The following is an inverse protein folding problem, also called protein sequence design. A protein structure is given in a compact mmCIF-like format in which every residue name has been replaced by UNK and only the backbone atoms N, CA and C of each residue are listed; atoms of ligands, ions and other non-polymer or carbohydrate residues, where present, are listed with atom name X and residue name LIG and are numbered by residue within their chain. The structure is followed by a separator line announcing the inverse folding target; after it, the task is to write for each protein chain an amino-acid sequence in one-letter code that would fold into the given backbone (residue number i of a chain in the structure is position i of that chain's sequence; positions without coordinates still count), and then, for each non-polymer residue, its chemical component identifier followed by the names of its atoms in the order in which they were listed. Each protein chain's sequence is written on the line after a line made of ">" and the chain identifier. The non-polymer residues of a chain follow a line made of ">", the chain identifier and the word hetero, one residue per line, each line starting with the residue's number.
data_IF_789265097281
#
_entry.id   IF_789265097281
#
_cell.length_a   1.000
_cell.length_b   1.000
_cell.length_c   1.000
_cell.angle_alpha   90.00
_cell.angle_beta   90.00
_cell.angle_gamma   90.00
#
_symmetry.space_group_name_H-M   'P 1'
#
loop_
_entity.id
_entity.type
_entity.pdbx_description
1 polymer ?
#
# COMPACT_ATOMS: atom_id res chain seq x y z
N UNK A 1 22.43 10.34 27.72
CA UNK A 1 22.80 9.72 26.62
C UNK A 1 21.93 8.68 26.93
N UNK A 2 20.94 8.12 27.53
CA UNK A 2 20.04 6.71 27.43
C UNK A 2 18.59 7.14 26.72
N UNK A 3 18.15 8.19 26.87
CA UNK A 3 16.67 8.46 25.89
C UNK A 3 17.11 8.14 24.57
N UNK A 4 17.83 8.84 24.38
CA UNK A 4 18.77 9.06 22.47
C UNK A 4 18.40 7.83 22.14
N UNK A 5 19.64 7.12 22.82
CA UNK A 5 19.61 5.61 22.49
C UNK A 5 18.78 4.75 22.51
N UNK A 6 18.00 4.90 23.34
CA UNK A 6 16.68 3.75 23.32
C UNK A 6 15.26 4.48 22.43
N UNK A 7 15.54 5.62 21.87
CA UNK A 7 14.58 5.63 20.77
C UNK A 7 15.15 5.61 19.34
N UNK A 8 15.89 5.56 19.42
CA UNK A 8 16.77 5.06 17.76
C UNK A 8 16.75 3.81 17.87
N UNK A 9 17.00 2.93 18.85
CA UNK A 9 16.82 1.57 18.60
C UNK A 9 15.38 0.77 18.36
N UNK A 10 14.15 1.67 19.35
CA UNK A 10 12.68 1.27 18.76
C UNK A 10 12.41 2.03 17.39
N UNK A 11 12.99 2.61 16.84
CA UNK A 11 12.73 3.04 15.38
C UNK A 11 13.50 2.44 14.59
N UNK A 12 14.69 1.92 14.52
CA UNK A 12 14.89 1.26 13.99
C UNK A 12 14.13 -0.68 14.40
N UNK A 13 13.68 -0.81 15.07
CA UNK A 13 12.55 -2.28 15.44
C UNK A 13 11.18 -1.90 14.68
N UNK A 14 11.24 -0.66 14.77
CA UNK A 14 9.36 -0.30 14.09
C UNK A 14 10.01 -0.17 12.27
N UNK A 15 10.76 0.32 11.97
CA UNK A 15 11.41 -0.24 10.39
C UNK A 15 11.00 -1.68 10.44
N UNK A 16 12.41 -1.95 10.92
CA UNK A 16 12.55 -4.08 10.37
C UNK A 16 11.35 -4.52 10.57
N UNK A 17 9.69 -4.08 11.26
CA UNK A 17 8.60 -4.73 11.57
C UNK A 17 7.99 -4.46 10.30
N UNK A 18 8.09 -2.79 9.81
CA UNK A 18 7.61 -2.55 8.63
C UNK A 18 8.01 -3.76 7.43
N UNK A 19 9.33 -3.72 7.26
CA UNK A 19 10.23 -4.49 6.21
C UNK A 19 9.08 -5.69 6.02
N UNK A 20 9.32 -6.79 7.78
CA UNK A 20 8.50 -7.61 7.57
C UNK A 20 7.36 -7.90 7.61
N UNK A 21 6.13 -6.85 7.54
CA UNK A 21 5.01 -7.02 7.36
C UNK A 21 5.12 -6.96 5.46
N UNK A 22 5.80 -6.10 5.20
CA UNK A 22 5.97 -5.64 3.41
C UNK A 22 6.45 -7.62 2.83
N UNK A 23 6.89 -8.24 3.60
CA UNK A 23 7.29 -9.53 3.42
C UNK A 23 5.99 -10.12 3.21
N UNK A 24 5.40 -10.41 4.42
CA UNK A 24 4.00 -11.26 4.50
C UNK A 24 2.85 -10.97 3.34
N UNK A 25 2.91 -10.23 3.37
CA UNK A 25 2.06 -9.18 2.59
C UNK A 25 1.55 -8.48 1.26
N UNK A 26 3.14 -8.99 0.89
CA UNK A 26 3.29 -8.57 -0.72
C UNK A 26 2.51 -9.52 -1.77
N UNK A 27 2.26 -10.94 -1.62
CA UNK A 27 1.07 -11.85 -2.08
C UNK A 27 -0.32 -11.55 -1.79
N UNK A 28 -0.88 -11.60 -0.85
CA UNK A 28 -1.98 -10.65 -0.01
C UNK A 28 -2.50 -9.54 -0.67
N UNK A 29 -1.70 -8.81 -0.76
CA UNK A 29 -2.09 -7.17 -1.71
C UNK A 29 -2.70 -7.06 -2.79
N UNK A 30 -1.42 -8.01 -3.78
CA UNK A 30 -1.55 -8.37 -5.47
C UNK A 30 -2.82 -8.94 -5.80
N UNK A 31 -3.16 -10.03 -4.75
CA UNK A 31 -4.49 -10.63 -4.94
C UNK A 31 -5.82 -9.68 -4.80
N UNK A 32 -5.25 -8.50 -4.02
CA UNK A 32 -6.99 -7.82 -2.95
C UNK A 32 -6.87 -6.84 -4.24
N UNK A 33 -5.51 -6.32 -4.69
CA UNK A 33 -5.80 -5.67 -6.27
C UNK A 33 -6.29 -6.31 -7.40
N UNK A 34 -6.00 -7.39 -7.61
CA UNK A 34 -7.19 -8.13 -8.77
C UNK A 34 -8.27 -8.50 -8.35
N UNK A 35 -8.53 -8.52 -7.01
CA UNK A 35 -9.77 -8.38 -6.72
C UNK A 35 -11.04 -7.66 -6.98
N UNK A 36 -10.02 -6.13 -7.05
CA UNK A 36 -10.68 -5.21 -7.13
C UNK A 36 -10.68 -4.64 -8.50
N UNK A 37 -9.60 -5.25 -9.49
CA UNK A 37 -10.08 -5.26 -10.77
C UNK A 37 -10.89 -5.57 -11.51
N UNK A 38 -10.93 -6.79 -11.13
CA UNK A 38 -12.48 -7.84 -11.54
C UNK A 38 -13.55 -7.77 -11.28
N UNK A 39 -13.82 -7.13 -10.16
CA UNK A 39 -15.05 -6.43 -9.63
C UNK A 39 -15.15 -5.33 -10.15
N UNK A 40 -14.28 -4.17 -10.29
CA UNK A 40 -14.63 -3.09 -10.97
C UNK A 40 -14.94 -2.87 -12.43
N UNK A 41 -14.26 -4.28 -13.35
CA UNK A 41 -14.74 -4.23 -15.14
C UNK A 41 -15.05 -4.85 -15.19
N UNK A 42 -16.53 -5.68 -14.01
CA UNK A 42 -17.03 -6.72 -14.77
C UNK A 42 -16.32 -7.87 -15.47
N UNK A 43 -15.50 -8.42 -15.07
CA UNK A 43 -14.64 -9.32 -15.74
C UNK A 43 -14.13 -9.44 -17.07
N UNK A 44 -13.99 -8.52 -17.38
CA UNK A 44 -13.16 -7.44 -18.92
C UNK A 44 -11.89 -7.57 -19.15
N UNK A 45 -11.13 -8.11 -17.40
CA UNK A 45 -9.37 -8.49 -17.48
C UNK A 45 -9.41 -10.00 -17.22
N UNK A 46 -9.14 -10.36 -18.61
CA UNK A 46 -8.70 -12.10 -18.15
C UNK A 46 -6.67 -12.34 -18.03
N UNK A 47 -6.59 -12.72 -17.03
CA UNK A 47 -4.95 -13.07 -16.91
C UNK A 47 -5.02 -13.99 -16.96
N UNK A 48 -3.96 -14.62 -17.90
CA UNK A 48 -3.25 -15.61 -18.04
C UNK A 48 -1.42 -15.88 -17.78
N UNK A 49 -1.21 -17.16 -17.99
CA UNK A 49 0.36 -17.11 -16.75
C UNK A 49 0.32 -17.66 -15.55
N UNK A 50 1.49 -17.62 -14.64
CA UNK A 50 1.45 -18.34 -13.61
C UNK A 50 2.05 -16.62 -12.54
N UNK A 51 1.36 -16.55 -11.47
CA UNK A 51 1.43 -15.91 -10.65
C UNK A 51 3.09 -16.03 -10.05
N UNK A 52 3.99 -14.94 -10.23
CA UNK A 52 5.44 -14.77 -10.00
C UNK A 52 5.24 -14.06 -8.56
N UNK A 53 5.28 -14.74 -7.47
CA UNK A 53 5.11 -14.33 -6.27
C UNK A 53 6.10 -13.10 -6.15
N UNK A 54 7.09 -14.09 -6.01
CA UNK A 54 8.64 -13.38 -5.60
C UNK A 54 8.94 -11.85 -6.79
N UNK A 55 8.79 -11.09 -5.96
CA UNK A 55 9.30 -9.74 -6.70
C UNK A 55 9.59 -9.00 -5.55
N UNK A 56 11.45 -9.12 -5.54
CA UNK A 56 12.47 -8.11 -4.64
C UNK A 56 12.43 -7.00 -5.18
N UNK A 57 11.36 -5.84 -5.15
CA UNK A 57 11.46 -4.56 -5.51
C UNK A 57 12.18 -3.68 -4.31
N UNK A 58 13.27 -3.41 -3.97
CA UNK A 58 13.58 -2.37 -2.99
C UNK A 58 13.08 -1.36 -2.09
N UNK A 59 12.12 -0.65 -3.00
CA UNK A 59 11.63 0.19 -2.96
C UNK A 59 10.25 -0.21 -2.28
N UNK A 60 9.88 -1.21 -2.45
CA UNK A 60 8.27 -1.60 -2.12
C UNK A 60 8.63 -1.72 -0.65
N UNK A 61 9.97 -2.84 -0.26
CA UNK A 61 10.55 -2.84 1.28
C UNK A 61 10.48 -2.23 2.32
N UNK A 62 11.56 -0.80 1.56
CA UNK A 62 11.81 0.29 2.00
C UNK A 62 10.93 1.08 2.39
N UNK A 63 9.55 1.72 1.51
CA UNK A 63 8.75 2.61 1.72
C UNK A 63 7.82 1.88 2.96
N UNK A 64 7.81 0.44 3.00
CA UNK A 64 6.61 0.01 4.01
C UNK A 64 7.54 0.35 5.40
N UNK A 65 8.91 0.08 5.24
CA UNK A 65 9.52 0.30 6.30
C UNK A 65 9.65 1.80 6.82
N UNK A 66 9.66 2.88 5.80
CA UNK A 66 9.61 4.09 5.88
C UNK A 66 8.06 4.66 6.67
N UNK A 67 7.25 4.35 6.20
CA UNK A 67 5.83 4.48 6.73
C UNK A 67 5.36 3.88 8.20
N UNK A 68 5.96 2.60 8.62
CA UNK A 68 5.85 2.15 9.96
C UNK A 68 6.68 3.16 10.75
N UNK A 69 7.84 3.04 10.49
CA UNK A 69 8.28 4.31 11.25
C UNK A 69 7.93 5.56 11.49
N UNK A 70 6.96 6.00 10.36
CA UNK A 70 6.72 7.36 10.76
C UNK A 70 5.23 7.17 11.66
N UNK A 71 4.53 5.84 10.78
CA UNK A 71 3.30 5.66 12.32
C UNK A 71 4.00 5.89 14.02
N UNK A 72 4.97 5.30 13.85
CA UNK A 72 5.42 5.14 15.27
C UNK A 72 5.78 6.08 15.75
N UNK A 73 6.76 7.35 15.16
CA UNK A 73 7.25 8.30 15.34
C UNK A 73 5.79 9.67 16.02
N UNK A 74 5.15 9.08 14.88
CA UNK A 74 4.05 9.70 14.86
C UNK A 74 3.09 9.78 16.12
N UNK A 75 2.97 8.25 17.09
CA UNK A 75 2.09 8.18 17.73
C UNK A 75 2.51 7.89 19.18
N UNK A 76 4.04 7.57 19.34
CA UNK A 76 4.82 7.26 20.52
C UNK A 76 4.32 8.38 21.55
N UNK A 77 4.03 9.37 21.62
CA UNK A 77 3.75 10.41 22.24
C UNK A 77 2.07 10.46 22.57
N UNK A 78 1.39 9.73 22.10
CA UNK A 78 -0.43 9.54 22.03
C UNK A 78 -0.83 8.73 23.31
N UNK A 79 -1.64 9.09 23.17
CA UNK A 79 -2.49 8.11 24.38
C UNK A 79 -2.93 7.16 23.52
N UNK A 80 -3.02 5.41 23.95
CA UNK A 80 -3.41 4.46 23.04
C UNK A 80 -4.77 4.60 22.60
N UNK A 81 -5.65 5.37 23.39
CA UNK A 81 -7.02 5.48 22.47
C UNK A 81 -7.18 6.88 20.64
N UNK A 82 -6.09 7.06 21.29
CA UNK A 82 -6.27 7.91 19.97
C UNK A 82 -4.82 7.74 19.21
N UNK A 83 -3.68 6.46 19.71
CA UNK A 83 -3.26 6.27 18.57
C UNK A 83 -3.97 5.15 17.52
N UNK A 84 -4.76 4.30 18.66
CA UNK A 84 -5.63 3.31 17.74
C UNK A 84 -6.78 4.03 16.85
N UNK A 85 -7.75 4.76 16.80
CA UNK A 85 -7.95 6.08 16.67
C UNK A 85 -7.69 6.47 14.69
N UNK A 86 -6.39 6.94 15.05
CA UNK A 86 -5.57 7.70 13.91
C UNK A 86 -4.65 5.95 12.84
N UNK A 87 -4.35 5.23 13.46
CA UNK A 87 -3.97 3.88 12.85
C UNK A 87 -5.04 3.58 12.30
N UNK A 88 -6.00 3.18 12.64
CA UNK A 88 -7.39 2.95 11.97
C UNK A 88 -7.88 3.73 10.74
N UNK A 89 -7.91 5.16 11.07
CA UNK A 89 -8.17 6.07 9.89
C UNK A 89 -7.15 6.09 8.73
N UNK A 90 -5.41 5.73 9.38
CA UNK A 90 -4.85 5.66 8.01
C UNK A 90 -5.13 4.55 7.47
N UNK A 91 -5.65 3.16 7.90
CA UNK A 91 -5.79 2.47 7.53
C UNK A 91 -7.00 2.24 6.35
N UNK A 92 -7.96 2.44 6.91
CA UNK A 92 -9.11 2.82 5.79
C UNK A 92 -9.03 3.41 5.17
N UNK A 93 -7.63 5.09 5.42
CA UNK A 93 -7.70 5.86 3.60
C UNK A 93 -7.03 5.03 2.87
N UNK A 94 -5.58 4.15 3.37
CA UNK A 94 -5.11 3.01 2.76
C UNK A 94 -6.17 1.89 1.26
N UNK A 95 -6.53 1.22 1.82
CA UNK A 95 -7.50 0.93 1.27
C UNK A 95 -8.66 1.53 0.74
N UNK A 96 -8.96 2.33 0.69
CA UNK A 96 -9.85 3.32 -0.25
C UNK A 96 -9.12 3.57 -1.66
N UNK A 97 -7.67 4.18 -1.00
CA UNK A 97 -6.94 4.27 -2.02
C UNK A 97 -6.70 3.13 -2.63
N UNK A 98 -6.08 2.22 -2.60
CA UNK A 98 -6.06 1.05 -3.53
C UNK A 98 -7.03 0.60 -4.43
N UNK A 99 -8.39 0.84 -3.73
CA UNK A 99 -9.43 0.49 -4.54
C UNK A 99 -9.52 1.49 -5.97
N UNK A 100 -9.47 2.84 -5.09
CA UNK A 100 -9.63 3.80 -6.54
C UNK A 100 -8.65 4.06 -7.07
N UNK A 101 -7.06 3.36 -6.96
CA UNK A 101 -5.83 3.40 -7.99
C UNK A 101 -6.12 2.20 -8.88
N UNK A 102 -6.42 1.48 -8.23
CA UNK A 102 -7.33 0.38 -9.22
C UNK A 102 -8.16 0.00 -10.05
N UNK A 103 -9.50 1.15 -9.54
CA UNK A 103 -10.08 1.47 -10.54
C UNK A 103 -9.74 2.34 -11.64
N UNK A 104 -9.20 3.75 -11.33
CA UNK A 104 -8.65 4.31 -12.18
C UNK A 104 -7.66 3.54 -13.62
N UNK A 105 -6.58 2.63 -12.65
CA UNK A 105 -5.27 2.23 -14.00
C UNK A 105 -6.30 1.15 -14.62
N UNK A 106 -7.26 0.56 -14.06
CA UNK A 106 -8.36 -0.32 -15.30
C UNK A 106 -9.26 0.32 -16.02
N UNK A 107 -9.68 1.74 -15.52
CA UNK A 107 -10.61 2.18 -16.70
C UNK A 107 -9.30 2.87 -17.84
N UNK A 108 -8.19 3.32 -17.06
CA UNK A 108 -7.39 3.69 -18.35
C UNK A 108 -6.86 2.76 -19.39
N UNK A 109 -6.22 1.23 -18.92
CA UNK A 109 -6.11 -0.11 -19.70
C UNK A 109 -7.58 0.04 -20.65
N UNK A 110 -8.31 -0.49 -20.08
CA UNK A 110 -9.76 -0.39 -21.24
C UNK A 110 -9.68 0.76 -21.79
N UNK A 111 -9.61 1.52 -21.48
CA UNK A 111 -9.34 3.05 -22.72
C UNK A 111 -8.50 2.93 -23.29
N UNK A 112 -7.73 2.21 -23.49
CA UNK A 112 -6.50 2.59 -23.82
C UNK A 112 -6.43 1.55 -25.05
N UNK A 113 -7.29 0.44 -24.90
CA UNK A 113 -7.38 -1.20 -25.90
C UNK A 113 -8.24 -0.22 -26.95
N UNK A 114 -7.63 -0.05 -27.61
CA UNK A 114 -8.11 0.53 -29.14
C UNK A 114 -8.75 -0.84 -30.07
N UNK A 115 -7.91 -2.07 -29.84
CA UNK A 115 -7.93 -3.37 -30.21
C UNK A 115 -8.29 -4.23 -29.48
N UNK A 116 -9.36 -4.14 -28.43
CA UNK A 116 -10.00 -5.31 -27.97
C UNK A 116 -11.01 -5.96 -28.43
N UNK A 117 -10.97 -7.22 -28.78
CA UNK A 117 -12.10 -8.33 -29.02
C UNK A 117 -13.20 -8.06 -28.04
N UNK A 118 -14.48 -7.69 -28.41
CA UNK A 118 -15.45 -7.53 -27.07
C UNK A 118 -15.36 -6.89 -25.68
N UNK A 119 -14.16 -5.98 -26.13
CA UNK A 119 -13.66 -5.05 -24.97
C UNK A 119 -13.27 -6.15 -23.69
N UNK A 120 -12.70 -7.65 -23.77
CA UNK A 120 -11.93 -8.30 -23.23
C UNK A 120 -10.40 -8.05 -23.07
N UNK A 121 -9.81 -7.56 -22.14
CA UNK A 121 -8.39 -7.31 -22.06
C UNK A 121 -7.50 -8.13 -21.73
N UNK A 122 -7.07 -8.86 -22.08
CA UNK A 122 -6.18 -10.10 -21.64
C UNK A 122 -4.59 -8.94 -21.34
N UNK A 123 -4.41 -9.48 -19.82
CA UNK A 123 -3.23 -9.18 -19.61
C UNK A 123 -2.17 -10.32 -18.67
N UNK A 124 -0.93 -10.35 -19.17
CA UNK A 124 -0.13 -11.01 -17.94
C UNK A 124 -0.40 -11.06 -16.60
N UNK A 125 0.46 -11.70 -15.57
CA UNK A 125 0.04 -11.59 -14.15
C UNK A 125 0.51 -10.47 -13.73
N UNK A 126 1.81 -10.76 -14.48
CA UNK A 126 2.79 -9.07 -13.88
C UNK A 126 2.45 -8.11 -14.30
N UNK A 127 1.94 -7.82 -15.35
CA UNK A 127 1.55 -6.56 -16.06
C UNK A 127 1.09 -5.56 -15.37
N UNK A 128 0.56 -5.93 -14.28
CA UNK A 128 -0.85 -5.03 -13.30
C UNK A 128 1.02 -4.23 -12.48
N UNK A 129 0.57 -2.80 -12.30
CA UNK A 129 1.15 -1.81 -11.92
C UNK A 129 1.27 -2.41 -10.22
N UNK A 130 0.67 -3.78 -9.61
CA UNK A 130 0.81 -3.94 -8.28
C UNK A 130 1.47 -2.56 -6.89
N UNK A 131 2.76 -3.08 -7.49
CA UNK A 131 3.51 -2.73 -5.99
C UNK A 131 3.70 -0.66 -6.59
N UNK A 132 3.08 -0.27 -7.07
CA UNK A 132 3.01 1.18 -7.65
C UNK A 132 1.62 1.53 -6.94
N UNK A 133 0.35 0.88 -7.11
CA UNK A 133 -0.41 1.33 -6.37
C UNK A 133 -0.85 1.00 -5.18
N UNK A 134 0.28 0.14 -4.41
CA UNK A 134 0.46 -0.21 -2.78
C UNK A 134 1.12 0.79 -2.07
N UNK A 135 2.50 1.61 -3.03
CA UNK A 135 3.32 2.20 -2.83
C UNK A 135 2.24 3.84 -2.49
N UNK A 136 1.85 4.40 -3.67
CA UNK A 136 1.11 5.41 -3.64
C UNK A 136 0.10 5.47 -2.58
N UNK A 137 -0.52 4.33 -2.27
CA UNK A 137 -1.80 4.44 -1.44
C UNK A 137 -0.97 4.44 0.20
N UNK A 138 -0.05 3.81 -0.03
CA UNK A 138 0.78 3.49 1.36
C UNK A 138 1.14 5.38 1.90
N UNK A 139 2.10 6.08 1.02
CA UNK A 139 2.64 7.36 1.32
C UNK A 139 1.13 8.06 1.47
N UNK A 140 0.34 8.50 0.38
CA UNK A 140 -0.96 9.79 0.85
C UNK A 140 -1.84 8.78 2.38
N UNK A 141 -1.87 7.44 2.51
CA UNK A 141 -2.54 7.10 3.78
C UNK A 141 -2.03 7.60 4.54
N UNK A 142 -0.50 8.11 5.03
CA UNK A 142 -0.06 8.81 6.17
C UNK A 142 0.31 9.77 6.53
N UNK A 143 -0.06 10.69 5.21
CA UNK A 143 -0.25 12.22 5.08
C UNK A 143 -1.03 12.98 6.14
N UNK A 144 -2.41 12.54 6.68
CA UNK A 144 -3.03 13.02 7.50
C UNK A 144 -2.40 13.21 8.84
N UNK A 145 -1.99 12.08 9.08
CA UNK A 145 -0.89 11.89 10.23
C UNK A 145 0.42 12.83 10.64
N UNK A 146 1.09 12.81 9.45
CA UNK A 146 2.06 13.49 9.46
C UNK A 146 1.59 14.93 9.44
N UNK A 147 0.54 15.46 8.83
CA UNK A 147 -0.02 16.71 8.88
C UNK A 147 -0.95 17.01 10.59
N UNK A 148 -1.06 16.08 11.04
CA UNK A 148 -1.30 16.37 12.63
C UNK A 148 -0.52 16.56 13.78
N UNK A 149 1.01 15.66 13.33
CA UNK A 149 2.11 15.88 13.94
C UNK A 149 2.69 17.11 14.20
N UNK A 150 2.79 17.53 12.56
CA UNK A 150 3.25 19.30 12.76
C UNK A 150 2.28 19.98 13.44
N UNK A 151 1.07 20.07 13.28
CA UNK A 151 -0.19 21.17 13.62
C UNK A 151 -0.06 20.86 15.07
N UNK A 152 0.30 19.91 15.93
CA UNK A 152 0.12 19.25 17.36
C UNK A 152 1.74 19.65 17.85
N UNK A 153 2.75 19.97 17.68
CA UNK A 153 3.52 20.63 17.91
C UNK A 153 4.12 21.80 17.90
#
# INVERSE_FOLDING_TARGET
>A
MTKTFSNLLTSLFSFLIGVLIAWFTVGYFRQLIRAFYQWTTGNAFQFYGKPFIFNLDPFYYTIFGMTTLTLWVCLKNLNLKRAAKWTSISFILFFSLMVIFALIDGDFRVISCTMCDEGIVSLHWNDLNYNLITKLSLLLAIIPLIIRTIKTK
#
